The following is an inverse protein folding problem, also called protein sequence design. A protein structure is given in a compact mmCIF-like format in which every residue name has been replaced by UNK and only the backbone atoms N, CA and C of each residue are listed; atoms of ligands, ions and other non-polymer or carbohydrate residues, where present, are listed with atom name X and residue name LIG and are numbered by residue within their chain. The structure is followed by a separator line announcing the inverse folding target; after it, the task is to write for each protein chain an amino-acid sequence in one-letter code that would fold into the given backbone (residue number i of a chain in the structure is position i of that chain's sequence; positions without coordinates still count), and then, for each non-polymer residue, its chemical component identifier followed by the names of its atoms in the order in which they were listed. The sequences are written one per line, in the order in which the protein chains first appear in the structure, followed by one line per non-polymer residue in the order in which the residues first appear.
data_IF_096572643965
#
_entry.id   IF_096572643965
#
_cell.length_a   1.000
_cell.length_b   1.000
_cell.length_c   1.000
_cell.angle_alpha   90.00
_cell.angle_beta   90.00
_cell.angle_gamma   90.00
#
_symmetry.space_group_name_H-M   'P 1'
#
loop_
_entity.id
_entity.type
_entity.pdbx_description
1 polymer ?
#
# COMPACT_ATOMS: atom_id res chain seq x y z
N UNK A 1 18.20 15.50 0.27
CA UNK A 1 17.06 15.14 0.63
C UNK A 1 16.03 13.97 0.03
N UNK A 2 16.83 13.52 -1.14
CA UNK A 2 15.53 12.54 -2.05
C UNK A 2 17.34 11.27 -2.22
N UNK A 3 16.98 10.36 -1.95
CA UNK A 3 17.87 9.21 -2.22
C UNK A 3 17.81 8.28 -3.81
N UNK A 4 16.91 8.57 -4.28
CA UNK A 4 17.08 8.56 -5.86
C UNK A 4 16.16 9.08 -6.74
N UNK A 5 15.24 8.19 -7.90
CA UNK A 5 14.08 8.55 -8.37
C UNK A 5 13.05 8.07 -7.26
N UNK A 6 11.91 8.91 -7.88
CA UNK A 6 10.57 8.02 -7.31
C UNK A 6 10.35 6.82 -7.53
N UNK A 7 9.30 5.94 -6.37
CA UNK A 7 9.06 4.86 -6.79
C UNK A 7 7.51 4.95 -7.13
N UNK A 8 6.77 4.47 -7.81
CA UNK A 8 5.32 4.17 -8.50
C UNK A 8 5.21 3.11 -8.62
N UNK A 9 3.71 2.18 -8.01
CA UNK A 9 3.18 1.32 -7.94
C UNK A 9 1.51 1.40 -8.56
N UNK A 10 1.17 0.95 -9.59
CA UNK A 10 -0.66 1.17 -9.66
C UNK A 10 -1.17 -0.58 -8.46
N UNK A 11 -2.15 0.30 -7.98
CA UNK A 11 -2.86 -0.92 -6.91
C UNK A 11 -4.54 -1.17 -7.89
N UNK A 12 -4.95 -2.51 -7.45
CA UNK A 12 -6.06 -3.11 -8.32
C UNK A 12 -7.28 -2.66 -7.53
N UNK A 13 -8.11 -2.70 -6.23
CA UNK A 13 -9.07 -2.67 -5.92
C UNK A 13 -8.69 -1.91 -4.53
N UNK A 14 -10.08 -1.82 -3.92
CA UNK A 14 -10.21 -1.27 -2.59
C UNK A 14 -9.65 -2.12 -1.37
N UNK A 15 -9.85 -3.14 -1.07
CA UNK A 15 -9.00 -4.09 -0.25
C UNK A 15 -7.62 -4.10 -0.75
N UNK A 16 -6.85 -4.06 -1.34
CA UNK A 16 -5.40 -3.61 -1.91
C UNK A 16 -4.76 -1.80 -1.43
N UNK A 17 -5.76 -1.20 -1.68
CA UNK A 17 -5.74 0.10 -1.79
C UNK A 17 -5.70 0.53 0.12
N UNK A 18 -6.43 0.12 0.91
CA UNK A 18 -6.61 -0.18 2.04
C UNK A 18 -5.51 -0.66 2.83
N UNK A 19 -5.25 -2.00 2.39
CA UNK A 19 -3.63 -2.33 3.36
C UNK A 19 -2.72 -1.74 2.89
N UNK A 20 -2.47 -0.98 1.79
CA UNK A 20 -1.45 -0.07 1.57
C UNK A 20 -1.50 1.51 2.03
N UNK A 21 -2.62 1.98 2.71
CA UNK A 21 -2.83 2.91 3.82
C UNK A 21 -2.39 2.62 5.50
N UNK A 22 -3.13 1.44 5.14
CA UNK A 22 -2.51 0.77 6.73
C UNK A 22 -1.22 0.76 6.61
N UNK A 23 -0.26 0.21 5.45
CA UNK A 23 1.11 -0.09 5.50
C UNK A 23 2.10 1.34 5.82
N UNK A 24 1.66 2.13 5.14
CA UNK A 24 2.11 3.57 5.15
C UNK A 24 2.07 4.35 6.55
N UNK A 25 0.16 4.31 6.87
CA UNK A 25 0.48 4.63 8.77
C UNK A 25 1.24 3.83 9.37
N UNK A 26 1.49 2.93 9.38
CA UNK A 26 1.95 1.74 10.58
C UNK A 26 3.68 2.18 10.24
N UNK A 27 4.12 2.61 8.82
CA UNK A 27 5.62 2.43 8.80
C UNK A 27 6.47 3.03 9.92
N UNK A 28 5.94 4.15 10.53
CA UNK A 28 6.73 4.80 11.83
C UNK A 28 6.98 4.25 12.94
N UNK A 29 5.38 3.12 13.31
CA UNK A 29 5.84 2.07 13.85
C UNK A 29 6.38 1.11 14.36
N UNK A 30 6.52 0.58 12.59
CA UNK A 30 7.47 -0.68 12.65
C UNK A 30 8.75 0.31 11.92
N UNK A 31 8.83 1.35 11.74
CA UNK A 31 10.58 1.90 11.76
C UNK A 31 10.97 2.17 13.19
N UNK A 32 10.62 2.26 14.16
CA UNK A 32 10.49 2.38 15.74
C UNK A 32 10.42 3.76 15.94
N UNK A 33 10.09 4.53 15.33
CA UNK A 33 10.32 5.71 15.12
C UNK A 33 9.36 6.42 16.26
N UNK A 34 8.02 5.92 16.19
CA UNK A 34 6.83 6.49 17.44
C UNK A 34 6.39 5.18 17.87
N UNK A 35 5.46 5.00 18.99
CA UNK A 35 4.95 3.69 20.00
C UNK A 35 3.45 3.62 19.15
N UNK A 36 3.14 4.70 18.63
CA UNK A 36 1.64 4.31 18.04
C UNK A 36 1.83 5.52 16.60
N UNK A 37 0.43 5.14 15.66
CA UNK A 37 0.46 5.93 14.74
C UNK A 37 0.21 7.60 15.02
N UNK A 38 -0.60 7.51 15.82
CA UNK A 38 -1.25 8.75 15.99
C UNK A 38 0.21 9.94 16.56
N UNK A 39 0.82 8.77 17.11
CA UNK A 39 2.26 10.22 17.11
C UNK A 39 3.23 10.51 16.40
N UNK A 40 2.67 9.82 14.84
CA UNK A 40 3.55 10.61 13.64
C UNK A 40 3.18 11.85 13.00
N UNK A 41 3.71 12.84 13.30
CA UNK A 41 3.44 14.06 12.94
C UNK A 41 2.79 14.60 11.65
N UNK A 42 4.05 13.95 10.76
CA UNK A 42 3.67 14.04 9.21
C UNK A 42 3.14 12.86 8.90
N UNK A 43 2.12 12.36 8.59
CA UNK A 43 1.08 11.60 8.40
C UNK A 43 -0.31 11.82 8.69
N UNK A 44 -0.71 10.82 7.13
CA UNK A 44 -2.31 10.99 7.29
C UNK A 44 -3.24 10.79 7.88
N UNK A 45 -2.54 10.07 9.23
CA UNK A 45 -3.38 9.12 10.21
C UNK A 45 -4.67 10.19 10.91
N UNK A 46 -3.63 11.34 10.98
CA UNK A 46 -4.49 12.11 11.55
C UNK A 46 -6.10 12.58 11.19
N UNK A 47 -5.72 12.80 9.78
CA UNK A 47 -6.70 13.56 8.89
C UNK A 47 -8.08 11.95 9.18
N UNK A 48 -7.35 10.88 8.45
CA UNK A 48 -8.35 9.74 8.34
C UNK A 48 -8.42 9.00 9.74
N UNK A 49 -8.26 9.43 10.62
CA UNK A 49 -9.35 8.83 12.23
C UNK A 49 -9.64 10.06 12.50
N UNK A 50 -9.70 11.51 12.23
CA UNK A 50 -10.39 12.41 12.09
C UNK A 50 -10.08 13.28 13.33
N UNK A 51 -8.73 12.78 13.72
CA UNK A 51 -8.07 13.75 15.05
C UNK A 51 -8.15 15.49 14.63
N UNK A 52 -7.64 15.02 13.37
CA UNK A 52 -7.38 16.97 13.00
C UNK A 52 -7.82 17.08 11.29
N UNK A 53 -8.52 17.90 10.86
CA UNK A 53 -8.50 18.70 9.82
C UNK A 53 -7.37 19.12 9.50
N UNK A 54 -6.63 18.23 7.86
CA UNK A 54 -5.97 18.68 6.83
C UNK A 54 -6.09 18.76 5.38
N UNK A 55 -6.20 20.15 5.36
CA UNK A 55 -6.60 20.60 3.94
C UNK A 55 -5.72 19.89 2.76
N UNK A 56 -5.38 19.43 2.99
CA UNK A 56 -4.00 18.21 2.09
C UNK A 56 -5.14 17.32 1.77
N UNK A 57 -5.31 16.37 2.65
CA UNK A 57 -6.23 15.00 2.36
C UNK A 57 -7.56 15.44 2.07
N UNK A 58 -7.47 14.64 0.76
CA UNK A 58 -8.63 14.30 0.09
C UNK A 58 -9.12 12.66 -0.03
N UNK A 59 -9.95 12.95 0.94
CA UNK A 59 -10.44 11.23 1.61
C UNK A 59 -11.15 10.22 -0.06
N UNK A 60 -10.21 9.35 -0.02
CA UNK A 60 -10.64 8.19 -1.54
C UNK A 60 -12.24 8.13 -0.97
N UNK A 61 -12.98 7.24 -2.05
CA UNK A 61 -13.99 6.61 -1.85
C UNK A 61 -14.31 5.35 -1.04
N UNK A 62 -13.12 4.70 -0.98
CA UNK A 62 -12.99 3.34 -0.12
C UNK A 62 -12.83 3.82 1.53
N UNK A 63 -12.04 4.84 1.59
CA UNK A 63 -12.35 5.23 2.81
C UNK A 63 -13.84 6.08 3.34
N UNK A 64 -14.77 6.33 3.35
CA UNK A 64 -15.96 6.84 2.81
C UNK A 64 -16.74 5.71 3.12
N UNK A 65 -16.58 4.89 2.86
CA UNK A 65 -17.13 3.27 3.01
C UNK A 65 -16.95 2.42 4.40
N UNK A 66 -16.37 3.16 4.96
CA UNK A 66 -15.99 2.54 6.37
C UNK A 66 -17.13 2.71 7.09
N UNK A 67 -17.78 3.68 6.72
CA UNK A 67 -18.89 4.17 7.53
C UNK A 67 -19.91 5.31 6.83
N UNK A 68 -21.58 5.51 7.05
CA UNK A 68 -21.78 6.53 6.87
C UNK A 68 -22.05 7.81 7.13
N UNK A 69 -21.41 7.68 8.54
CA UNK A 69 -21.07 9.12 9.47
C UNK A 69 -19.54 9.29 9.62
N UNK A 70 -19.22 10.20 9.71
CA UNK A 70 -17.83 10.47 10.00
C UNK A 70 -17.43 9.94 11.46
N UNK A 71 -18.29 9.85 12.23
CA UNK A 71 -18.05 9.20 13.45
C UNK A 71 -18.16 7.61 13.39
N UNK A 72 -18.58 6.95 12.45
CA UNK A 72 -18.82 5.33 12.47
C UNK A 72 -17.15 5.35 10.90
N UNK A 73 -16.81 6.24 10.27
CA UNK A 73 -15.74 6.02 9.83
C UNK A 73 -14.67 6.09 10.51
N UNK A 74 -13.95 6.79 11.99
CA UNK A 74 -13.33 6.62 12.64
C UNK A 74 -13.26 5.49 13.54
N UNK A 75 -14.73 4.99 13.79
CA UNK A 75 -14.72 3.86 14.43
C UNK A 75 -14.47 2.58 13.71
N UNK A 76 -14.49 2.60 12.21
CA UNK A 76 -14.19 1.52 11.27
C UNK A 76 -12.83 1.97 10.73
N UNK A 77 -12.27 3.04 10.98
CA UNK A 77 -10.94 3.45 10.52
C UNK A 77 -9.99 2.48 11.44
N UNK A 78 -10.04 3.18 13.06
CA UNK A 78 -9.25 2.67 13.91
C UNK A 78 -9.25 1.33 14.01
N UNK A 79 -10.30 0.95 14.06
CA UNK A 79 -10.47 -0.73 13.66
C UNK A 79 -9.71 -1.97 13.07
N UNK A 80 -10.03 -1.11 11.59
CA UNK A 80 -9.16 -1.18 10.51
C UNK A 80 -7.40 -1.17 10.50
N UNK A 81 -6.93 0.03 11.01
CA UNK A 81 -5.34 -0.05 11.47
C UNK A 81 -4.97 -0.55 12.65
N UNK A 82 -5.67 -0.74 13.80
CA UNK A 82 -5.31 -1.95 14.82
C UNK A 82 -5.58 -3.12 14.48
N UNK A 83 -5.68 -3.81 13.31
CA UNK A 83 -5.46 -5.55 12.76
C UNK A 83 -4.10 -5.45 11.94
N UNK A 84 -3.20 -6.27 13.64
CA UNK A 84 -1.76 -6.01 13.51
C UNK A 84 -1.90 -7.61 12.70
N UNK A 85 -2.85 -8.44 12.59
CA UNK A 85 -2.88 -9.69 12.29
C UNK A 85 -2.94 -9.63 10.41
N UNK A 86 -3.64 -8.66 10.07
CA UNK A 86 -3.87 -8.44 8.60
C UNK A 86 -2.55 -7.66 8.10
N UNK A 87 -2.53 -6.29 8.99
CA UNK A 87 -1.07 -5.39 9.22
C UNK A 87 0.28 -6.06 8.79
N UNK A 88 0.51 -7.48 9.40
CA UNK A 88 1.51 -8.21 9.20
C UNK A 88 1.88 -8.86 8.28
N UNK A 89 0.38 -9.31 7.64
CA UNK A 89 0.52 -10.50 6.73
C UNK A 89 0.52 -9.48 5.21
N UNK A 90 0.00 -8.27 5.16
CA UNK A 90 -0.25 -7.39 3.88
C UNK A 90 1.27 -7.16 3.43
N UNK A 91 2.32 -6.53 4.94
CA UNK A 91 3.45 -5.88 4.68
C UNK A 91 4.66 -6.20 3.38
N UNK A 92 4.91 -7.97 3.77
CA UNK A 92 5.83 -8.50 3.08
C UNK A 92 5.41 -8.05 1.41
N UNK A 93 4.75 -8.11 0.63
CA UNK A 93 3.86 -8.07 -0.15
C UNK A 93 3.91 -6.68 -0.88
N UNK A 94 3.27 -5.83 0.12
CA UNK A 94 3.30 -4.18 -0.47
C UNK A 94 4.87 -3.59 -0.23
N UNK A 95 5.54 -3.93 0.42
CA UNK A 95 6.68 -3.88 0.18
C UNK A 95 7.56 -3.90 -0.79
N UNK A 96 7.89 -5.52 -1.24
CA UNK A 96 7.78 -6.19 -2.78
C UNK A 96 7.68 -5.32 -4.00
N UNK A 97 6.19 -4.94 -3.93
CA UNK A 97 5.36 -4.48 -4.68
C UNK A 97 6.30 -2.81 -5.60
N UNK A 98 5.98 -2.26 -4.09
CA UNK A 98 6.43 -0.92 -4.19
C UNK A 98 8.00 -0.56 -4.03
N UNK A 99 8.85 -1.79 -3.66
CA UNK A 99 10.25 -1.61 -4.01
C UNK A 99 10.60 -2.22 -5.78
N UNK A 100 9.81 -3.34 -6.37
CA UNK A 100 10.16 -3.57 -7.70
C UNK A 100 9.40 -2.82 -8.75
N UNK A 101 8.79 -1.50 -7.91
CA UNK A 101 7.83 -1.29 -8.71
C UNK A 101 6.66 -1.67 -9.58
N UNK A 102 6.23 -2.72 -9.24
CA UNK A 102 5.43 -3.76 -9.83
C UNK A 102 3.84 -3.25 -9.46
N UNK A 103 3.05 -3.60 -9.97
CA UNK A 103 1.53 -3.24 -9.79
C UNK A 103 1.21 -4.39 -8.94
N UNK A 104 0.28 -4.14 -7.64
CA UNK A 104 -0.31 -4.91 -6.42
C UNK A 104 -1.81 -5.00 -7.01
N UNK A 105 -1.92 -6.47 -7.17
CA UNK A 105 -2.94 -6.67 -7.28
C UNK A 105 -3.26 -8.44 -7.59
N UNK A 106 -4.93 -8.59 -8.13
CA UNK A 106 -4.93 -9.94 -8.39
C UNK A 106 -4.66 -10.50 -9.23
N UNK A 107 -4.63 -11.62 -9.82
CA UNK A 107 -3.92 -12.39 -10.98
C UNK A 107 -4.81 -11.32 -12.42
N UNK A 108 -6.18 -11.54 -12.11
CA UNK A 108 -6.81 -10.62 -13.08
C UNK A 108 -6.91 -9.76 -13.51
N UNK A 109 -5.92 -8.53 -12.82
CA UNK A 109 -5.45 -7.39 -12.91
C UNK A 109 -4.17 -7.46 -13.17
N UNK A 110 -3.52 -7.88 -12.91
CA UNK A 110 -2.25 -8.41 -14.02
C UNK A 110 -2.34 -8.81 -15.19
N UNK A 111 -3.15 -9.82 -15.32
CA UNK A 111 -3.25 -10.37 -16.55
C UNK A 111 -3.97 -9.13 -17.75
N UNK A 112 -5.09 -8.43 -17.25
CA UNK A 112 -5.55 -7.04 -17.97
C UNK A 112 -4.77 -5.90 -18.00
N UNK A 113 -3.62 -5.75 -17.38
CA UNK A 113 -2.52 -4.36 -17.24
C UNK A 113 -1.75 -5.37 -18.40
N UNK A 114 -1.24 -6.36 -18.28
CA UNK A 114 -0.10 -7.17 -19.10
C UNK A 114 -0.70 -7.23 -20.48
N UNK A 115 -2.45 -6.97 -20.92
CA UNK A 115 -2.78 -7.41 -22.66
C UNK A 115 -2.55 -5.64 -22.68
N UNK A 116 -3.41 -4.52 -22.01
CA UNK A 116 -3.47 -3.08 -21.77
C UNK A 116 -2.07 -2.41 -22.62
N UNK A 117 -1.11 -2.98 -21.71
CA UNK A 117 0.44 -2.46 -21.94
C UNK A 117 1.17 -3.40 -22.90
N UNK A 118 0.53 -4.32 -23.76
CA UNK A 118 1.78 -5.14 -24.62
C UNK A 118 2.77 -5.36 -24.08
N UNK A 119 2.98 -5.74 -22.40
CA UNK A 119 3.90 -5.61 -21.98
C UNK A 119 3.81 -6.86 -20.84
N UNK A 120 5.02 -7.53 -20.09
CA UNK A 120 5.15 -8.36 -18.66
C UNK A 120 4.74 -7.18 -17.66
N UNK A 121 3.76 -7.05 -16.46
CA UNK A 121 3.92 -5.94 -15.72
C UNK A 121 4.48 -7.47 -14.41
N UNK A 122 4.47 -7.87 -14.39
CA UNK A 122 5.05 -8.92 -13.32
C UNK A 122 6.54 -8.43 -12.89
N UNK A 123 7.13 -8.65 -11.89
CA UNK A 123 8.56 -8.42 -11.26
C UNK A 123 9.39 -9.50 -11.73
N UNK A 124 10.45 -9.36 -12.67
CA UNK A 124 11.54 -9.73 -13.46
C UNK A 124 12.22 -10.68 -12.54
N UNK A 125 12.69 -11.95 -12.29
CA UNK A 125 13.99 -12.20 -12.17
C UNK A 125 14.93 -11.42 -11.83
N UNK A 126 15.83 -11.24 -11.07
CA UNK A 126 16.71 -10.78 -10.85
C UNK A 126 18.07 -11.85 -11.59
N UNK A 127 19.18 -11.18 -12.73
CA UNK A 127 20.01 -12.24 -13.17
C UNK A 127 20.54 -12.00 -14.50
N UNK A 128 21.32 -12.54 -15.06
CA UNK A 128 21.59 -12.83 -16.52
C UNK A 128 20.41 -13.79 -16.70
N UNK A 129 19.64 -13.84 -18.02
CA UNK A 129 18.52 -14.89 -18.62
C UNK A 129 19.74 -16.33 -18.78
N UNK A 130 18.95 -17.25 -18.31
CA UNK A 130 19.80 -18.50 -18.43
C UNK A 130 19.45 -18.86 -20.09
N UNK A 131 20.73 -19.00 -20.87
CA UNK A 131 20.88 -19.37 -22.03
C UNK A 131 20.01 -20.75 -22.27
N UNK A 132 18.78 -21.00 -23.46
CA UNK A 132 18.24 -21.93 -23.54
C UNK A 132 19.46 -23.01 -23.98
N UNK A 133 19.48 -23.99 -23.86
CA UNK A 133 20.51 -25.31 -24.40
C UNK A 133 21.74 -25.68 -23.15
N UNK A 134 22.08 -25.22 -21.42
CA UNK A 134 22.97 -25.84 -21.21
C UNK A 134 21.95 -26.81 -20.07
N UNK A 135 22.13 -27.84 -20.87
CA UNK A 135 21.72 -29.24 -20.33
C UNK A 135 23.23 -29.87 -20.48
N UNK A 136 23.99 -30.32 -19.71
CA UNK A 136 24.78 -31.12 -19.64
C UNK A 136 24.46 -32.49 -18.57
#
# INVERSE_FOLDING_TARGET
LWQGRFHSSMVDNDAYLLAVYRYIELNPVRAGLVAAPEQAAWSSVHGNLGLRRDPLLTPHPTLLMLGGTPAQRRVGYRAFLTDHRRASADAPAIREHGWKQCPLGSARFLDMLTETLGRPVAARPRGRPRKPGSES
#
